data_IF_195052963463
#
_entry.id   IF_195052963463
#
_cell.length_a   1.000
_cell.length_b   1.000
_cell.length_c   1.000
_cell.angle_alpha   90.00
_cell.angle_beta   90.00
_cell.angle_gamma   90.00
#
_symmetry.space_group_name_H-M   'P 1'
#
loop_
_entity.id
_entity.type
_entity.pdbx_description
1 polymer ?
#
# COMPACT_ATOMS: atom_id res chain seq x y z
N UNK A 1 0.37 6.50 24.33
CA UNK A 1 1.12 5.51 23.14
C UNK A 1 0.43 4.49 22.46
N UNK A 2 -0.98 4.35 23.22
CA UNK A 2 -1.76 3.57 22.32
C UNK A 2 -2.57 4.02 20.90
N UNK A 3 -2.33 5.41 20.52
CA UNK A 3 -3.08 5.98 19.29
C UNK A 3 -2.09 5.17 18.01
N UNK A 4 -0.92 6.09 18.47
CA UNK A 4 0.42 6.04 17.38
C UNK A 4 0.77 4.00 16.88
N UNK A 5 0.50 3.25 17.77
CA UNK A 5 0.28 1.95 17.34
C UNK A 5 -0.69 1.32 16.81
N UNK A 6 -2.20 2.12 17.13
CA UNK A 6 -3.35 1.69 16.13
C UNK A 6 -3.24 2.25 14.47
N UNK A 7 -2.48 3.47 14.75
CA UNK A 7 -2.31 3.86 13.08
C UNK A 7 -1.22 3.35 12.38
N UNK A 8 0.16 2.75 13.46
CA UNK A 8 1.17 2.14 12.36
C UNK A 8 0.63 0.59 11.81
N UNK A 9 -0.75 -0.24 12.83
CA UNK A 9 -1.31 -1.53 12.81
C UNK A 9 -1.82 -1.14 11.73
N UNK A 10 -3.06 0.11 11.42
CA UNK A 10 -3.67 0.21 10.38
C UNK A 10 -3.21 0.49 9.19
N UNK A 11 -2.25 1.02 8.85
CA UNK A 11 -1.71 1.75 7.58
C UNK A 11 -1.34 1.05 6.30
N UNK A 12 -0.59 -0.40 6.82
CA UNK A 12 -0.58 -1.58 5.64
C UNK A 12 -2.32 -1.94 5.31
N UNK A 13 -3.16 -1.88 6.25
CA UNK A 13 -4.54 -2.24 5.71
C UNK A 13 -4.93 -1.19 4.78
N UNK A 14 -4.30 0.32 5.26
CA UNK A 14 -5.21 1.27 4.43
C UNK A 14 -4.93 1.04 2.70
N UNK A 15 -3.05 0.74 3.02
CA UNK A 15 -2.60 0.53 1.92
C UNK A 15 -2.60 -0.60 0.85
N UNK A 16 -3.52 -1.75 1.45
CA UNK A 16 -4.15 -2.71 0.89
C UNK A 16 -5.32 -2.38 0.54
N UNK A 17 -6.21 -1.44 0.88
CA UNK A 17 -7.07 -0.76 0.24
C UNK A 17 -7.18 0.00 -1.27
N UNK A 18 -6.00 0.48 -0.97
CA UNK A 18 -5.40 1.46 -2.03
C UNK A 18 -4.72 1.04 -3.00
N UNK A 19 -4.15 -0.32 -3.05
CA UNK A 19 -3.58 -1.42 -3.89
C UNK A 19 -4.57 -1.67 -4.62
N UNK A 20 -6.15 -2.16 -3.93
CA UNK A 20 -6.64 -2.72 -4.68
C UNK A 20 -7.43 -2.28 -5.21
N UNK A 21 -8.26 -0.92 -5.04
CA UNK A 21 -8.79 0.18 -5.34
C UNK A 21 -8.04 0.11 -7.07
N UNK A 22 -7.13 0.80 -6.59
CA UNK A 22 -6.07 1.15 -7.97
C UNK A 22 -5.99 -0.12 -8.58
N UNK A 23 -5.48 -1.06 -8.27
CA UNK A 23 -5.63 -2.45 -9.77
C UNK A 23 -6.75 -2.66 -10.11
N UNK A 24 -7.98 -2.42 -9.56
CA UNK A 24 -9.28 -2.49 -10.17
C UNK A 24 -9.59 -1.26 -11.22
N UNK A 25 -9.18 0.11 -10.38
CA UNK A 25 -9.30 0.91 -11.29
C UNK A 25 -7.99 0.85 -12.95
N UNK A 26 -6.97 0.28 -12.16
CA UNK A 26 -6.16 0.03 -13.54
C UNK A 26 -6.72 -1.01 -14.94
N UNK A 27 -7.55 -1.88 -14.12
CA UNK A 27 -7.92 -2.85 -15.07
C UNK A 27 -9.66 -2.23 -16.20
N UNK A 28 -10.00 -1.36 -15.56
CA UNK A 28 -11.23 -0.48 -15.83
C UNK A 28 -10.95 -0.09 -17.13
N UNK A 29 -11.53 -0.67 -18.04
CA UNK A 29 -11.50 -0.11 -19.79
C UNK A 29 -12.36 1.00 -19.93
N UNK A 30 -13.64 1.26 -19.16
CA UNK A 30 -14.48 2.47 -19.33
C UNK A 30 -13.38 3.65 -19.04
N UNK A 31 -12.42 3.61 -18.77
CA UNK A 31 -11.13 4.79 -17.82
C UNK A 31 -10.16 4.90 -19.18
N UNK A 32 -9.89 5.95 -19.02
CA UNK A 32 -9.21 6.68 -20.41
C UNK A 32 -7.76 5.85 -19.91
N UNK A 33 -7.02 5.93 -20.95
CA UNK A 33 -5.69 5.68 -20.60
C UNK A 33 -4.39 6.33 -20.02
N UNK A 34 -5.08 7.63 -19.54
CA UNK A 34 -4.39 8.47 -18.77
C UNK A 34 -4.66 7.86 -16.78
N UNK A 35 -6.18 8.14 -17.18
CA UNK A 35 -6.93 7.46 -15.98
C UNK A 35 -6.27 6.14 -14.95
N UNK A 36 -6.21 5.34 -16.13
CA UNK A 36 -5.27 4.33 -16.10
C UNK A 36 -4.07 3.67 -15.52
N UNK A 37 -3.14 4.69 -16.33
CA UNK A 37 -1.86 4.82 -15.77
C UNK A 37 -1.55 5.56 -14.62
N UNK A 38 -2.03 6.56 -14.18
CA UNK A 38 -2.15 7.09 -12.64
C UNK A 38 -2.61 6.24 -11.98
N UNK A 39 -3.49 5.39 -11.93
CA UNK A 39 -3.72 4.17 -11.03
C UNK A 39 -2.94 2.82 -10.72
N UNK A 40 -2.63 2.49 -12.16
CA UNK A 40 -0.81 2.02 -12.21
C UNK A 40 0.01 2.85 -11.36
N UNK A 41 0.20 3.82 -11.07
CA UNK A 41 1.48 4.35 -10.50
C UNK A 41 1.08 4.69 -9.02
N UNK A 42 -0.15 4.74 -9.04
CA UNK A 42 -0.83 4.75 -7.33
C UNK A 42 -0.62 3.51 -6.63
N UNK A 43 -0.98 2.26 -7.53
CA UNK A 43 -1.13 0.83 -7.44
C UNK A 43 0.31 0.57 -6.59
N UNK A 44 1.83 0.92 -7.66
CA UNK A 44 2.96 0.75 -7.51
C UNK A 44 3.26 1.65 -5.99
N UNK A 45 3.14 2.63 -6.13
CA UNK A 45 3.45 3.54 -4.96
C UNK A 45 2.39 2.66 -3.22
N UNK A 46 1.12 2.01 -3.18
CA UNK A 46 0.53 1.55 -2.25
C UNK A 46 1.33 -0.20 -1.88
N UNK A 47 2.15 -0.93 -3.14
CA UNK A 47 2.87 -1.66 -3.22
C UNK A 47 3.97 -1.44 -2.38
N UNK A 48 4.79 -0.33 -2.86
CA UNK A 48 6.07 -0.26 -2.24
C UNK A 48 6.12 0.35 -0.55
N UNK A 49 4.65 1.02 -0.25
CA UNK A 49 4.47 0.98 1.44
C UNK A 49 4.37 -0.18 2.33
N UNK A 50 3.67 -1.54 1.18
CA UNK A 50 3.38 -2.65 1.67
C UNK A 50 5.05 -3.12 2.03
N UNK A 51 5.77 -3.30 0.98
CA UNK A 51 6.95 -3.95 1.03
C UNK A 51 7.96 -2.85 2.13
N UNK A 52 7.80 -2.13 2.29
CA UNK A 52 8.21 -1.26 3.85
C UNK A 52 7.87 -1.74 5.39
N UNK A 53 6.72 -1.79 5.17
CA UNK A 53 6.03 -2.51 6.11
C UNK A 53 6.29 -3.70 6.68
N UNK A 54 6.69 -4.53 5.46
CA UNK A 54 6.61 -6.21 5.60
C UNK A 54 8.28 -6.05 5.75
N UNK A 55 9.30 -5.33 5.35
CA UNK A 55 10.87 -5.36 5.85
C UNK A 55 11.05 -4.97 7.49
N UNK A 56 10.18 -3.57 7.67
CA UNK A 56 10.02 -3.53 9.14
C UNK A 56 9.50 -4.48 10.11
N UNK A 57 8.75 -5.39 9.86
CA UNK A 57 7.69 -6.42 10.07
C UNK A 57 9.04 -8.12 10.48
N UNK A 58 10.15 -8.09 9.61
CA UNK A 58 11.40 -8.72 9.38
C UNK A 58 11.81 -8.31 10.34
N UNK A 59 12.11 -7.37 11.14
CA UNK A 59 13.09 -7.04 12.21
C UNK A 59 12.69 -7.05 13.63
N UNK A 60 12.49 -8.17 13.89
CA UNK A 60 11.58 -8.56 15.58
C UNK A 60 13.23 -8.23 16.54
N UNK A 61 14.33 -8.84 16.10
CA UNK A 61 15.51 -9.95 16.17
C UNK A 61 16.78 -8.82 15.94
N UNK A 62 16.96 -7.71 15.82
CA UNK A 62 18.45 -7.35 15.65
C UNK A 62 18.61 -7.46 17.38
N UNK A 63 19.00 -8.25 17.46
CA UNK A 63 20.01 -8.55 18.84
C UNK A 63 21.42 -8.87 19.14
N UNK A 64 22.27 -7.31 19.19
CA UNK A 64 23.66 -8.05 19.43
C UNK A 64 23.99 -7.29 20.59
#
# INVERSE_FOLDING_TARGET
MHTFERHITSLPSQALAVLAANKARAADQSLSLADRQVATSDAEGAQAVLGIFDSMKLNPGHRF
#
